data_IF_207529755761
#
_entry.id   IF_207529755761
#
_cell.length_a   1.000
_cell.length_b   1.000
_cell.length_c   1.000
_cell.angle_alpha   90.00
_cell.angle_beta   90.00
_cell.angle_gamma   90.00
#
_symmetry.space_group_name_H-M   'P 1'
#
loop_
_entity.id
_entity.type
_entity.pdbx_description
1 polymer ?
#
# COMPACT_ATOMS: atom_id res chain seq x y z
N UNK A 1 -28.44 -16.65 -68.83
CA UNK A 1 -26.91 -17.16 -68.75
C UNK A 1 -26.64 -16.32 -67.49
N UNK A 2 -27.13 -16.76 -66.34
CA UNK A 2 -26.60 -16.26 -64.78
C UNK A 2 -25.32 -16.51 -64.70
N UNK A 3 -23.92 -15.66 -64.72
CA UNK A 3 -22.57 -16.05 -64.49
C UNK A 3 -22.50 -15.90 -63.39
N UNK A 4 -21.86 -17.25 -62.36
CA UNK A 4 -21.61 -17.11 -61.03
C UNK A 4 -20.04 -16.82 -60.84
N UNK A 5 -20.44 -15.29 -59.90
CA UNK A 5 -19.35 -14.16 -59.74
C UNK A 5 -18.61 -15.15 -58.21
N UNK A 6 -17.39 -16.09 -58.53
CA UNK A 6 -16.92 -16.17 -57.04
C UNK A 6 -16.27 -15.10 -56.43
N UNK A 7 -16.62 -14.65 -55.48
CA UNK A 7 -16.26 -13.28 -54.71
C UNK A 7 -15.63 -13.91 -53.24
N UNK A 8 -13.97 -13.13 -53.92
CA UNK A 8 -13.12 -13.80 -52.47
C UNK A 8 -13.57 -13.73 -51.17
N UNK A 9 -13.12 -14.43 -49.97
CA UNK A 9 -13.18 -13.85 -48.87
C UNK A 9 -12.37 -12.88 -48.24
N UNK A 10 -12.80 -11.94 -47.86
CA UNK A 10 -11.62 -10.66 -46.97
C UNK A 10 -11.84 -11.19 -45.83
N UNK A 11 -10.63 -11.52 -44.95
CA UNK A 11 -10.98 -11.15 -43.36
C UNK A 11 -10.31 -9.63 -42.53
N UNK A 12 -10.53 -9.73 -41.61
CA UNK A 12 -10.75 -8.83 -40.58
C UNK A 12 -9.01 -8.61 -40.72
N UNK A 13 -8.87 -7.29 -41.35
CA UNK A 13 -7.35 -6.70 -40.46
C UNK A 13 -7.31 -5.48 -39.58
N UNK A 14 -7.06 -5.43 -38.53
CA UNK A 14 -7.19 -4.58 -37.37
C UNK A 14 -5.84 -3.54 -37.46
N UNK A 15 -5.74 -2.64 -36.58
CA UNK A 15 -4.57 -1.70 -36.54
C UNK A 15 -3.49 -1.98 -35.37
N UNK A 16 -3.18 -1.57 -35.00
CA UNK A 16 -2.47 -1.68 -33.67
C UNK A 16 -3.09 -0.87 -32.67
N UNK A 17 -2.83 -1.53 -31.42
CA UNK A 17 -3.30 -1.10 -30.16
C UNK A 17 -2.95 0.63 -29.73
N UNK A 18 -4.12 1.04 -29.58
CA UNK A 18 -4.07 2.71 -29.03
C UNK A 18 -3.09 2.47 -27.23
N UNK A 19 -3.11 3.89 -27.00
CA UNK A 19 -2.16 3.90 -25.55
C UNK A 19 -3.03 3.15 -24.30
N UNK A 20 -2.59 2.89 -23.47
CA UNK A 20 -3.62 2.35 -22.10
C UNK A 20 -4.29 4.07 -21.75
N UNK A 21 -5.69 3.81 -21.08
CA UNK A 21 -6.16 4.45 -20.24
C UNK A 21 -5.03 5.05 -19.16
N UNK A 22 -5.65 5.65 -18.55
CA UNK A 22 -5.60 6.02 -17.01
C UNK A 22 -6.14 4.66 -16.02
N UNK A 23 -5.46 4.03 -15.16
CA UNK A 23 -5.99 3.28 -13.84
C UNK A 23 -7.07 3.63 -13.29
N UNK A 24 -8.03 2.96 -13.62
CA UNK A 24 -9.33 3.69 -12.69
C UNK A 24 -9.55 3.68 -11.24
N UNK A 25 -8.30 3.18 -10.96
CA UNK A 25 -8.29 3.11 -9.16
C UNK A 25 -6.85 4.13 -8.97
N UNK A 26 -6.91 5.05 -8.48
CA UNK A 26 -5.94 6.43 -8.44
C UNK A 26 -5.04 5.63 -7.41
N UNK A 27 -5.22 4.99 -6.24
CA UNK A 27 -4.77 4.87 -5.38
C UNK A 27 -4.13 2.98 -4.68
N UNK A 28 -5.05 2.16 -5.60
CA UNK A 28 -5.60 0.95 -5.08
C UNK A 28 -5.40 -0.01 -6.97
N UNK A 29 -5.70 -1.66 -6.09
CA UNK A 29 -5.71 -2.18 -7.37
C UNK A 29 -6.92 -1.87 -8.21
N UNK A 30 -6.83 -1.27 -9.36
CA UNK A 30 -7.75 -0.93 -10.63
C UNK A 30 -7.50 -1.85 -11.69
N UNK A 31 -8.24 -1.13 -13.13
CA UNK A 31 -7.97 -1.36 -14.56
C UNK A 31 -7.46 -0.87 -15.58
N UNK A 32 -6.97 -0.48 -16.60
CA UNK A 32 -6.63 -0.05 -17.09
C UNK A 32 -7.16 -0.76 -18.80
N UNK A 33 -7.65 0.71 -19.77
CA UNK A 33 -8.16 -0.48 -21.16
C UNK A 33 -7.76 0.45 -22.29
N UNK A 34 -7.31 0.27 -23.13
CA UNK A 34 -6.97 0.51 -24.75
C UNK A 34 -7.53 -0.55 -25.88
N UNK A 35 -7.84 0.15 -26.81
CA UNK A 35 -8.62 -0.13 -28.24
C UNK A 35 -7.78 -0.20 -29.02
N UNK A 36 -8.67 -0.68 -30.01
CA UNK A 36 -7.67 -0.83 -31.83
C UNK A 36 -9.19 -0.57 -32.61
N UNK A 37 -8.30 -0.41 -34.01
CA UNK A 37 -9.21 0.00 -34.90
C UNK A 37 -9.40 -0.87 -35.89
N UNK A 38 -10.45 -0.92 -36.27
CA UNK A 38 -10.48 -2.24 -37.76
C UNK A 38 -10.05 -1.66 -38.85
N UNK A 39 -9.08 -1.99 -39.41
CA UNK A 39 -8.42 -1.04 -40.86
C UNK A 39 -9.49 -1.89 -41.90
N UNK A 40 -9.29 -3.06 -42.37
CA UNK A 40 -9.90 -3.85 -43.19
C UNK A 40 -11.34 -4.49 -42.66
N UNK A 41 -12.94 -4.04 -42.73
CA UNK A 41 -13.85 -5.14 -42.40
C UNK A 41 -13.62 -6.12 -43.38
N UNK A 42 -14.67 -7.71 -42.36
CA UNK A 42 -14.72 -8.74 -43.46
C UNK A 42 -15.71 -8.73 -44.13
N UNK A 43 -15.13 -9.14 -45.19
CA UNK A 43 -16.48 -9.54 -46.45
C UNK A 43 -16.38 -11.16 -46.94
N UNK A 44 -17.47 -11.16 -47.88
CA UNK A 44 -17.83 -12.79 -48.25
C UNK A 44 -17.39 -13.75 -47.44
N UNK A 45 -17.42 -13.79 -46.27
CA UNK A 45 -17.94 -14.78 -45.37
C UNK A 45 -15.87 -14.77 -45.18
N UNK A 46 -15.47 -14.04 -45.25
CA UNK A 46 -14.02 -14.18 -44.13
C UNK A 46 -14.36 -13.75 -42.81
N UNK A 47 -12.74 -14.04 -42.50
CA UNK A 47 -12.59 -13.89 -40.65
C UNK A 47 -13.05 -12.77 -39.59
N UNK A 48 -14.14 -13.12 -39.45
CA UNK A 48 -14.37 -12.09 -38.06
C UNK A 48 -12.99 -11.61 -37.88
N UNK A 49 -13.40 -10.11 -36.92
CA UNK A 49 -12.30 -8.95 -36.40
C UNK A 49 -11.90 -9.89 -34.83
N UNK A 50 -10.41 -10.19 -34.83
CA UNK A 50 -10.05 -9.97 -33.27
C UNK A 50 -10.78 -9.34 -31.95
N UNK A 51 -10.22 -9.28 -30.90
CA UNK A 51 -10.96 -8.45 -29.91
C UNK A 51 -10.15 -6.72 -29.91
N UNK A 52 -11.72 -5.96 -30.37
CA UNK A 52 -11.26 -4.56 -30.53
C UNK A 52 -11.22 -3.57 -29.72
N UNK A 53 -10.99 -4.36 -28.42
CA UNK A 53 -10.71 -3.53 -26.37
C UNK A 53 -9.87 -4.41 -25.57
N UNK A 54 -9.04 -4.58 -25.11
CA UNK A 54 -8.43 -4.90 -24.13
C UNK A 54 -8.10 -4.55 -23.16
N UNK A 55 -8.38 -4.97 -21.41
CA UNK A 55 -8.27 -4.57 -20.25
C UNK A 55 -7.56 -5.68 -19.25
N UNK A 56 -6.36 -4.80 -18.79
CA UNK A 56 -5.59 -5.26 -17.76
C UNK A 56 -6.05 -4.69 -16.57
N UNK A 57 -5.15 -5.34 -15.44
CA UNK A 57 -4.60 -5.05 -14.21
C UNK A 57 -3.86 -3.66 -14.11
N UNK A 58 -3.61 -3.06 -13.33
CA UNK A 58 -3.11 -1.88 -12.84
C UNK A 58 -3.34 -1.27 -11.12
N UNK A 59 -1.71 -0.86 -10.89
CA UNK A 59 -1.62 -0.30 -9.38
C UNK A 59 -1.67 1.19 -10.06
N UNK A 60 -2.71 2.08 -8.87
CA UNK A 60 -2.89 3.61 -9.08
C UNK A 60 -1.56 3.77 -8.38
N UNK A 61 -0.71 4.61 -8.97
CA UNK A 61 0.33 5.32 -8.36
C UNK A 61 0.38 6.93 -7.84
N UNK A 62 -0.54 7.22 -7.88
CA UNK A 62 -0.89 8.47 -7.37
C UNK A 62 0.44 9.20 -5.99
N UNK A 63 0.68 10.07 -6.45
CA UNK A 63 1.27 10.52 -5.06
C UNK A 63 0.70 10.73 -3.75
N UNK A 64 -0.58 11.19 -4.30
CA UNK A 64 -1.03 11.19 -2.79
C UNK A 64 -1.51 10.74 -2.34
N UNK A 65 -1.94 9.51 -3.22
CA UNK A 65 -2.30 8.20 -2.36
C UNK A 65 -1.12 7.45 -1.57
N UNK A 66 0.27 7.74 -1.61
CA UNK A 66 1.18 7.23 -1.23
C UNK A 66 1.01 7.62 0.52
N UNK A 67 0.43 8.32 0.91
CA UNK A 67 0.31 9.24 2.64
C UNK A 67 -1.01 7.81 3.13
N UNK A 68 -1.93 7.47 1.69
CA UNK A 68 -3.13 6.21 2.24
C UNK A 68 -2.06 5.12 2.49
N UNK A 69 -1.16 4.29 1.41
CA UNK A 69 -1.26 3.42 2.17
C UNK A 69 0.31 3.00 3.40
N UNK A 70 0.68 3.84 3.82
CA UNK A 70 0.98 4.19 5.14
C UNK A 70 -0.09 3.14 6.34
N UNK A 71 -0.09 2.14 6.23
CA UNK A 71 -0.79 1.40 7.14
C UNK A 71 0.71 1.41 8.29
N UNK A 72 0.46 2.11 9.35
CA UNK A 72 1.74 1.58 10.72
C UNK A 72 1.76 -0.17 11.28
N UNK A 73 2.46 -0.51 11.09
CA UNK A 73 2.68 -2.13 11.68
C UNK A 73 3.03 -1.90 13.10
N UNK A 74 2.16 -2.35 13.96
CA UNK A 74 2.64 -2.19 15.54
C UNK A 74 2.98 -3.51 16.48
N UNK A 75 3.55 -3.32 17.62
CA UNK A 75 3.86 -4.28 18.13
C UNK A 75 3.63 -3.35 19.93
N UNK A 76 3.69 -4.35 20.51
CA UNK A 76 3.42 -4.02 22.21
C UNK A 76 5.06 -3.83 22.70
N UNK A 77 5.12 -2.88 23.58
CA UNK A 77 6.09 -2.10 24.21
C UNK A 77 7.26 -3.54 24.89
N UNK A 78 6.59 -5.09 24.99
CA UNK A 78 7.28 -5.53 25.66
C UNK A 78 8.15 -6.50 24.32
N UNK A 79 8.25 -6.26 23.35
CA UNK A 79 8.81 -6.33 22.24
C UNK A 79 10.24 -5.72 22.05
N UNK A 80 10.27 -4.67 22.76
CA UNK A 80 11.80 -3.80 23.47
C UNK A 80 12.62 -4.48 24.12
N UNK A 81 13.07 -6.04 23.60
CA UNK A 81 14.07 -6.23 24.20
C UNK A 81 15.18 -6.17 23.18
N UNK A 82 16.11 -5.08 24.20
CA UNK A 82 17.87 -4.76 23.17
C UNK A 82 18.22 -6.38 22.92
N UNK A 83 17.87 -7.12 22.14
CA UNK A 83 18.56 -8.23 21.48
C UNK A 83 20.10 -8.17 20.69
N UNK A 84 20.50 -7.41 21.24
CA UNK A 84 22.28 -7.62 20.99
C UNK A 84 22.48 -9.21 20.99
N UNK A 85 21.93 -8.90 19.19
CA UNK A 85 22.52 -10.86 18.77
C UNK A 85 23.99 -11.09 19.62
N UNK A 86 24.31 -11.79 19.77
CA UNK A 86 25.61 -12.37 20.05
C UNK A 86 26.30 -12.61 19.05
N UNK A 87 25.56 -13.44 18.34
CA UNK A 87 26.60 -13.66 16.58
C UNK A 87 26.70 -12.76 15.58
N UNK A 88 26.56 -11.58 16.42
CA UNK A 88 26.40 -10.00 14.91
C UNK A 88 27.62 -9.93 14.60
N UNK A 89 28.19 -10.29 13.31
CA UNK A 89 29.98 -10.16 13.10
C UNK A 89 30.15 -8.46 12.85
N UNK A 90 31.53 -8.63 13.32
CA UNK A 90 31.92 -6.69 13.32
C UNK A 90 32.27 -6.64 11.81
N UNK A 91 31.75 -7.13 10.82
CA UNK A 91 32.28 -6.32 9.80
C UNK A 91 31.29 -6.33 8.98
N UNK A 92 29.68 -6.53 9.40
CA UNK A 92 28.20 -5.73 8.51
C UNK A 92 28.90 -4.44 8.58
N UNK A 93 29.20 -3.53 7.65
CA UNK A 93 28.33 -1.85 7.55
C UNK A 93 27.77 -2.12 8.23
N UNK A 94 27.99 -1.16 9.35
CA UNK A 94 27.27 -0.91 10.13
C UNK A 94 25.74 0.24 9.14
N UNK A 95 24.67 0.50 9.10
CA UNK A 95 23.79 1.04 8.42
C UNK A 95 23.74 2.00 9.13
N UNK A 96 24.11 3.21 9.00
CA UNK A 96 24.29 4.60 10.09
C UNK A 96 22.79 4.42 10.86
N UNK A 97 23.46 4.68 12.17
CA UNK A 97 22.53 4.80 13.20
C UNK A 97 21.82 6.07 13.31
N UNK A 98 20.70 5.90 12.72
CA UNK A 98 19.53 6.99 12.97
C UNK A 98 19.13 7.16 14.34
N UNK A 99 18.86 8.39 14.88
CA UNK A 99 18.13 8.56 15.94
C UNK A 99 16.72 7.94 16.36
N UNK A 100 16.23 7.16 17.15
CA UNK A 100 14.62 6.80 17.09
C UNK A 100 14.32 8.40 17.93
N UNK A 101 13.07 7.95 17.73
CA UNK A 101 12.14 9.36 18.21
C UNK A 101 10.70 8.42 18.45
N UNK A 102 9.70 9.44 18.97
CA UNK A 102 8.77 9.29 19.48
C UNK A 102 7.76 9.66 18.61
N UNK A 103 6.57 9.42 19.13
CA UNK A 103 5.60 9.66 18.33
C UNK A 103 4.37 9.56 19.06
N UNK A 104 3.28 10.62 19.36
CA UNK A 104 2.16 10.34 20.05
C UNK A 104 0.89 10.72 19.21
N UNK A 105 0.59 10.04 19.19
CA UNK A 105 -0.87 9.70 18.38
C UNK A 105 -2.35 9.47 19.30
N UNK A 106 -3.22 10.15 18.68
CA UNK A 106 -4.67 10.38 19.25
C UNK A 106 -5.12 8.98 18.56
N UNK A 107 -5.82 7.94 18.96
CA UNK A 107 -6.39 7.31 18.74
C UNK A 107 -8.01 7.27 18.54
N UNK A 108 -8.34 7.11 17.03
CA UNK A 108 -9.67 7.57 16.62
C UNK A 108 -10.75 6.29 16.48
N UNK A 109 -10.35 5.11 16.12
CA UNK A 109 -10.93 3.85 16.12
C UNK A 109 -9.63 2.65 16.46
N UNK A 110 -10.37 1.67 16.87
CA UNK A 110 -9.43 0.18 17.67
C UNK A 110 -10.84 -0.67 17.19
N UNK A 111 -10.25 -1.95 16.47
CA UNK A 111 -11.85 -2.79 16.52
C UNK A 111 -11.66 -3.48 17.66
N UNK A 112 -12.90 -3.85 17.95
CA UNK A 112 -13.01 -4.77 19.20
C UNK A 112 -11.97 -5.85 19.60
N UNK A 113 -11.69 -6.77 18.93
CA UNK A 113 -10.74 -7.68 19.32
C UNK A 113 -8.87 -7.35 19.54
N UNK A 114 -8.82 -5.82 19.70
CA UNK A 114 -8.09 -4.70 20.55
C UNK A 114 -8.10 -4.88 21.75
N UNK A 115 -9.42 -4.74 22.12
CA UNK A 115 -9.86 -5.08 23.51
C UNK A 115 -9.27 -6.22 24.27
N UNK A 116 -9.16 -7.03 23.71
CA UNK A 116 -9.21 -8.58 24.30
C UNK A 116 -7.50 -8.75 24.91
N UNK A 117 -6.71 -8.42 24.30
CA UNK A 117 -5.70 -8.43 23.94
C UNK A 117 -4.13 -7.36 24.53
N UNK A 118 -4.64 -6.57 23.90
CA UNK A 118 -3.94 -5.37 23.84
C UNK A 118 -4.66 -4.11 24.66
N UNK A 119 -5.00 -4.69 25.48
CA UNK A 119 -6.53 -3.89 25.76
C UNK A 119 -6.33 -2.37 26.64
N UNK A 120 -5.12 -2.61 27.22
CA UNK A 120 -4.82 -1.44 28.10
C UNK A 120 -4.70 -0.27 26.78
N UNK A 121 -4.21 0.02 26.04
CA UNK A 121 -3.76 1.14 25.10
C UNK A 121 -4.66 1.68 24.20
N UNK A 122 -5.20 0.81 23.66
CA UNK A 122 -5.32 0.89 22.05
C UNK A 122 -7.17 1.56 22.25
N UNK A 123 -7.44 2.61 23.01
CA UNK A 123 -9.20 2.65 23.68
C UNK A 123 -8.58 4.02 22.80
N UNK A 124 -10.21 4.62 22.31
CA UNK A 124 -10.38 5.42 21.45
C UNK A 124 -10.35 6.93 22.08
N UNK A 125 -9.55 8.08 21.96
CA UNK A 125 -9.63 9.24 22.29
C UNK A 125 -7.85 8.82 23.33
N UNK A 126 -7.97 7.80 23.56
CA UNK A 126 -6.45 8.09 24.11
C UNK A 126 -5.30 8.37 23.23
N UNK A 127 -4.08 8.83 24.19
CA UNK A 127 -3.18 9.59 24.02
C UNK A 127 -1.94 7.91 24.09
N UNK A 128 -1.34 7.55 22.70
CA UNK A 128 -0.60 6.49 22.53
C UNK A 128 1.11 6.83 22.39
N UNK A 129 1.83 6.48 22.88
CA UNK A 129 3.34 6.82 22.70
C UNK A 129 4.09 5.50 21.54
N UNK A 130 4.01 5.93 20.23
CA UNK A 130 4.64 5.04 19.44
C UNK A 130 6.41 5.41 19.23
N UNK A 131 7.22 4.29 19.33
CA UNK A 131 8.50 4.54 18.87
C UNK A 131 8.69 3.82 18.17
N UNK A 132 9.63 4.65 17.38
CA UNK A 132 10.00 4.79 16.12
C UNK A 132 11.97 4.34 15.93
N UNK A 133 12.29 3.17 15.89
CA UNK A 133 13.60 2.65 16.20
C UNK A 133 14.13 2.62 14.76
N UNK A 134 15.46 2.24 14.78
CA UNK A 134 16.36 2.64 13.87
C UNK A 134 15.99 1.42 12.40
N UNK A 135 15.73 0.54 12.92
CA UNK A 135 15.46 -0.83 12.05
C UNK A 135 13.92 -0.69 11.49
N UNK A 136 13.31 -0.01 11.94
CA UNK A 136 11.98 0.39 11.62
C UNK A 136 11.98 1.46 10.00
N UNK A 137 12.73 1.99 10.56
CA UNK A 137 13.08 3.12 9.38
C UNK A 137 13.84 2.82 8.01
N UNK A 138 13.75 1.57 7.89
CA UNK A 138 14.65 0.88 6.73
C UNK A 138 15.02 1.44 5.31
N UNK A 139 14.28 2.26 4.55
CA UNK A 139 14.59 3.58 3.47
C UNK A 139 14.81 5.18 3.97
N UNK A 140 14.16 4.76 4.91
CA UNK A 140 13.45 6.86 5.11
C UNK A 140 13.92 7.10 6.29
N UNK A 141 13.85 8.63 6.95
CA UNK A 141 13.97 8.67 7.93
C UNK A 141 12.74 8.51 8.83
N UNK A 142 11.86 8.29 8.68
CA UNK A 142 10.43 8.27 9.32
C UNK A 142 9.79 6.47 9.35
N UNK A 143 9.50 6.40 10.24
CA UNK A 143 8.82 4.69 10.09
C UNK A 143 7.43 5.04 9.51
N UNK A 144 7.19 3.75 9.03
CA UNK A 144 6.12 3.79 7.92
C UNK A 144 4.31 4.13 9.14
N UNK A 145 3.76 4.65 8.42
CA UNK A 145 2.54 5.13 9.11
C UNK A 145 2.79 6.00 10.14
N UNK A 146 3.73 6.27 10.68
CA UNK A 146 3.93 7.70 11.84
C UNK A 146 2.99 8.81 11.50
N UNK A 147 2.42 9.04 9.91
CA UNK A 147 1.53 9.73 10.01
C UNK A 147 1.89 11.43 9.79
N UNK A 148 1.22 12.18 8.81
CA UNK A 148 1.49 13.91 9.62
C UNK A 148 0.68 14.22 10.12
N UNK A 149 0.78 15.53 10.98
CA UNK A 149 -0.20 16.23 11.43
C UNK A 149 -1.60 16.49 10.89
N UNK A 150 -2.43 16.31 11.98
CA UNK A 150 -3.77 16.53 11.81
C UNK A 150 -4.47 15.42 10.51
N UNK A 151 -3.82 14.60 10.09
CA UNK A 151 -3.75 13.34 9.21
C UNK A 151 -4.05 11.97 9.35
N UNK A 152 -5.39 11.82 9.54
CA UNK A 152 -5.96 10.04 9.79
C UNK A 152 -5.25 9.36 9.13
N UNK A 153 -4.66 8.68 10.01
CA UNK A 153 -3.93 7.50 9.07
C UNK A 153 -4.26 6.07 10.40
N UNK A 154 -3.89 5.11 9.50
CA UNK A 154 -3.83 3.40 10.02
C UNK A 154 -3.30 3.23 10.45
N UNK A 155 -3.48 2.02 11.53
CA UNK A 155 -2.89 1.25 11.96
C UNK A 155 -3.17 -0.42 11.95
N UNK A 156 -2.23 -1.49 12.52
CA UNK A 156 -2.78 -3.08 12.65
C UNK A 156 -1.53 -3.49 13.66
N UNK A 157 -2.00 -4.05 14.63
CA UNK A 157 -1.37 -4.56 15.27
C UNK A 157 -0.65 -6.50 14.45
N UNK A 158 0.49 -6.25 14.85
CA UNK A 158 1.34 -7.20 14.27
C UNK A 158 1.11 -8.55 14.38
N UNK A 159 0.61 -8.79 16.02
CA UNK A 159 0.61 -10.15 16.22
C UNK A 159 -1.01 -10.65 16.52
N UNK A 160 -1.57 -9.39 16.80
CA UNK A 160 -3.19 -9.88 17.02
C UNK A 160 -3.57 -9.46 15.84
N UNK A 161 -3.78 -10.81 15.35
CA UNK A 161 -4.76 -10.87 13.67
C UNK A 161 -6.06 -10.46 14.37
N UNK A 162 -6.62 -9.40 13.47
CA UNK A 162 -7.72 -8.66 13.29
C UNK A 162 -7.74 -7.26 14.19
N UNK A 163 -6.84 -7.10 15.44
CA UNK A 163 -6.47 -5.72 15.52
C UNK A 163 -5.91 -4.85 15.01
N UNK A 164 -6.88 -3.71 14.72
CA UNK A 164 -6.55 -2.86 13.40
C UNK A 164 -7.19 -1.62 14.11
N UNK A 165 -6.89 -0.25 13.57
CA UNK A 165 -7.47 1.02 13.73
C UNK A 165 -7.01 2.39 12.75
N UNK A 166 -7.70 3.76 13.40
CA UNK A 166 -6.47 4.72 13.40
C UNK A 166 -6.57 5.57 13.86
N UNK A 167 -5.42 6.84 14.15
CA UNK A 167 -5.04 7.54 15.15
C UNK A 167 -4.35 8.39 14.28
N UNK A 168 -4.64 9.87 14.55
CA UNK A 168 -4.26 10.89 14.05
C UNK A 168 -2.69 11.56 15.17
N UNK A 169 -1.67 11.76 14.42
CA UNK A 169 -0.44 12.23 14.80
C UNK A 169 -0.77 13.61 15.92
N UNK A 170 -0.33 13.63 17.06
CA UNK A 170 -0.21 14.91 18.10
C UNK A 170 0.65 15.53 17.82
N UNK A 171 1.99 15.13 18.20
CA UNK A 171 3.46 15.78 18.20
C UNK A 171 4.30 14.48 17.94
N UNK A 172 5.63 14.82 17.64
CA UNK A 172 7.01 14.21 17.95
C UNK A 172 8.01 15.32 18.43
N UNK A 173 9.11 13.60 19.28
CA UNK A 173 9.60 14.39 19.75
C UNK A 173 11.08 13.31 19.66
N UNK A 174 12.49 14.08 19.61
CA UNK A 174 13.33 13.52 19.52
C UNK A 174 13.96 13.05 20.94
N UNK A 175 14.73 12.37 20.70
CA UNK A 175 15.26 11.36 22.31
C UNK A 175 13.75 10.70 22.99
N UNK A 176 13.75 9.64 22.53
CA UNK A 176 12.30 8.75 22.90
C UNK A 176 12.34 8.42 23.77
N UNK A 177 11.54 8.32 25.12
CA UNK A 177 11.37 8.29 26.23
C UNK A 177 9.49 7.86 26.81
N UNK A 178 8.84 6.77 25.99
CA UNK A 178 7.96 6.37 25.99
C UNK A 178 7.46 5.72 27.58
N UNK A 179 6.31 6.50 28.37
CA UNK A 179 5.47 5.91 29.33
C UNK A 179 5.79 4.47 28.94
N UNK A 180 5.36 3.79 30.08
CA UNK A 180 4.84 2.03 30.49
C UNK A 180 3.54 1.95 29.33
N UNK A 181 3.44 1.01 29.12
CA UNK A 181 2.24 0.82 27.88
C UNK A 181 2.40 1.86 26.67
N UNK A 182 3.48 1.58 25.90
CA UNK A 182 3.97 2.35 24.47
C UNK A 182 3.55 1.16 23.59
N UNK A 183 3.69 1.41 22.15
CA UNK A 183 3.93 0.95 20.94
C UNK A 183 5.01 1.19 20.09
N UNK A 184 5.66 -0.09 19.45
CA UNK A 184 6.81 0.19 18.26
C UNK A 184 6.48 -0.18 17.11
N UNK A 185 6.45 0.98 16.12
CA UNK A 185 6.80 1.06 14.76
C UNK A 185 7.71 -0.49 14.14
N UNK A 186 7.31 -1.18 13.22
CA UNK A 186 7.95 -1.70 12.72
C UNK A 186 7.83 -2.21 11.31
#
# INVERSE_FOLDING_TARGET
>A
MCVCVCVSAIDCVVGSWGPWSSCTSPCSVGSTERSRLVSVPPRNGGTPCPDLKQRRGCFGNNTTCSTAKEVAMILPDSFKRNFKDPWRRPHMLMKEEKASYCVYMRVKQASAVCKFKLSAQLVRERLVCAECQNDAMSKSDRCGGDGRESTRTFWSAALVPGCHGSWVRESSSEGCRCPPSSVLFV
#
